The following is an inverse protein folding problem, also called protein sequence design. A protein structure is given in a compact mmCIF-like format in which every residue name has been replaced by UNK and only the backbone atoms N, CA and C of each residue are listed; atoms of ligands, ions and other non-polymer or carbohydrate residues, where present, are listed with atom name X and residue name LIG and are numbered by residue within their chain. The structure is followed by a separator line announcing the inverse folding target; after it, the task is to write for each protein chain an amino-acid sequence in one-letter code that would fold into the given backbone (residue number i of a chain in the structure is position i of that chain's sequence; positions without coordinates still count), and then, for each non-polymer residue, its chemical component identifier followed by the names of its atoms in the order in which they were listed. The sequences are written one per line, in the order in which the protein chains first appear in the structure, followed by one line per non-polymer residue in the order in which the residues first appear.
data_IF_641563509326
#
_entry.id   IF_641563509326
#
_cell.length_a   1.000
_cell.length_b   1.000
_cell.length_c   1.000
_cell.angle_alpha   90.00
_cell.angle_beta   90.00
_cell.angle_gamma   90.00
#
_symmetry.space_group_name_H-M   'P 1'
#
loop_
_entity.id
_entity.type
_entity.pdbx_description
1 polymer ?
#
# COMPACT_ATOMS: atom_id res chain seq x y z
N UNK A 1 -15.02 5.70 33.82
CA UNK A 1 -15.84 4.73 34.75
C UNK A 1 -15.92 3.48 35.20
N UNK A 2 -15.19 2.76 35.65
CA UNK A 2 -15.39 1.88 35.68
C UNK A 2 -15.77 1.46 36.77
N UNK A 3 -16.55 0.45 37.78
CA UNK A 3 -17.21 -0.34 38.58
C UNK A 3 -17.50 -1.73 38.08
N UNK A 4 -16.53 -2.28 39.55
CA UNK A 4 -16.79 -3.61 40.22
C UNK A 4 -17.45 -3.80 41.27
N UNK A 5 -18.72 -3.84 41.47
CA UNK A 5 -20.04 -4.14 42.62
C UNK A 5 -19.42 -5.19 43.82
N UNK A 6 -19.24 -4.75 44.63
CA UNK A 6 -19.71 -5.46 46.34
C UNK A 6 -21.04 -5.62 46.87
N UNK A 7 -21.01 -6.29 47.80
CA UNK A 7 -22.36 -6.20 48.35
C UNK A 7 -23.16 -5.26 49.15
N UNK A 8 -21.94 -4.24 48.86
CA UNK A 8 -22.45 -2.79 49.94
C UNK A 8 -22.50 -1.33 48.94
N UNK A 9 -22.53 -1.83 47.92
CA UNK A 9 -22.01 -0.77 46.55
C UNK A 9 -23.97 -0.37 46.41
N UNK A 10 -23.78 1.00 47.01
CA UNK A 10 -25.29 1.67 46.29
C UNK A 10 -25.01 2.08 45.22
N UNK A 11 -25.31 1.14 43.53
CA UNK A 11 -25.32 1.40 42.84
C UNK A 11 -25.83 2.25 42.25
N UNK A 12 -26.79 2.38 42.59
CA UNK A 12 -27.88 3.56 41.63
C UNK A 12 -27.75 5.01 42.02
N UNK A 13 -26.83 5.04 43.05
CA UNK A 13 -26.03 6.33 43.69
C UNK A 13 -25.31 6.67 42.85
N UNK A 14 -24.10 5.64 42.73
CA UNK A 14 -22.93 6.10 42.17
C UNK A 14 -23.35 6.32 40.46
N UNK A 15 -24.26 5.67 39.78
CA UNK A 15 -24.60 6.29 38.14
C UNK A 15 -25.22 7.89 38.42
N UNK A 16 -25.91 7.98 39.33
CA UNK A 16 -26.20 9.68 39.27
C UNK A 16 -25.05 10.22 40.01
N UNK A 17 -24.26 10.12 40.78
CA UNK A 17 -23.20 10.99 40.81
C UNK A 17 -22.62 11.07 39.37
N UNK A 18 -22.22 9.98 39.15
CA UNK A 18 -21.47 9.75 37.61
C UNK A 18 -22.11 10.44 36.67
N UNK A 19 -23.64 10.82 36.58
CA UNK A 19 -24.52 11.66 35.66
C UNK A 19 -23.98 12.87 35.96
N UNK A 20 -24.26 13.72 37.22
CA UNK A 20 -23.84 14.66 37.58
C UNK A 20 -23.00 15.50 37.50
N UNK A 21 -22.27 14.54 37.57
CA UNK A 21 -20.57 15.42 37.29
C UNK A 21 -20.34 15.14 36.11
N UNK A 22 -20.32 14.32 35.09
CA UNK A 22 -20.41 14.25 33.47
C UNK A 22 -20.81 15.42 33.04
N UNK A 23 -22.25 15.77 33.20
CA UNK A 23 -23.00 16.94 33.01
C UNK A 23 -22.17 18.91 33.28
N UNK A 24 -20.78 18.47 34.43
CA UNK A 24 -20.11 19.65 34.65
C UNK A 24 -19.53 20.02 33.84
N UNK A 25 -18.57 18.91 33.17
CA UNK A 25 -17.31 19.12 32.01
C UNK A 25 -18.15 18.90 30.52
N UNK A 26 -17.57 19.39 29.59
CA UNK A 26 -17.53 18.69 27.71
C UNK A 26 -16.55 17.90 27.99
N UNK A 27 -16.36 16.92 28.48
CA UNK A 27 -16.20 15.67 27.99
C UNK A 27 -16.27 14.62 27.69
N UNK A 28 -16.39 13.66 26.44
CA UNK A 28 -17.28 11.99 26.59
C UNK A 28 -16.52 11.20 27.78
N UNK A 29 -17.74 11.15 28.37
CA UNK A 29 -17.47 9.79 29.65
C UNK A 29 -18.21 8.58 29.24
N UNK A 30 -17.02 7.37 29.65
CA UNK A 30 -17.74 6.17 29.31
C UNK A 30 -17.89 5.32 30.84
N UNK A 31 -18.62 4.54 30.50
CA UNK A 31 -18.51 3.73 31.73
C UNK A 31 -18.52 2.22 31.95
N UNK A 32 -18.13 1.71 32.62
CA UNK A 32 -18.06 -0.23 32.65
C UNK A 32 -18.76 -0.71 34.10
N UNK A 33 -19.81 -0.89 33.91
CA UNK A 33 -20.24 -1.28 35.48
C UNK A 33 -20.43 -2.94 35.03
N UNK A 34 -19.61 -3.90 35.75
CA UNK A 34 -19.33 -4.93 35.87
C UNK A 34 -20.24 -5.81 36.64
N UNK A 35 -20.94 -6.48 36.38
CA UNK A 35 -22.22 -7.52 37.37
C UNK A 35 -22.94 -7.78 36.90
N UNK A 36 -23.50 -7.45 35.87
CA UNK A 36 -24.94 -7.93 34.54
C UNK A 36 -25.88 -7.40 35.45
N UNK A 37 -26.40 -8.66 36.28
CA UNK A 37 -27.66 -8.24 37.22
C UNK A 37 -27.57 -7.50 38.23
N UNK A 38 -26.71 -7.34 39.32
CA UNK A 38 -26.34 -6.74 40.23
C UNK A 38 -26.03 -4.90 39.69
N UNK A 39 -25.95 -4.67 38.58
CA UNK A 39 -25.74 -3.09 38.43
C UNK A 39 -26.86 -3.02 37.46
N UNK A 40 -28.07 -3.66 37.29
CA UNK A 40 -28.49 -3.45 36.34
C UNK A 40 -29.49 -1.79 36.82
N UNK A 41 -29.61 -1.82 37.89
CA UNK A 41 -30.75 -0.28 37.71
C UNK A 41 -29.73 1.34 37.53
N UNK A 42 -28.20 0.93 37.57
CA UNK A 42 -27.25 1.95 37.84
C UNK A 42 -27.28 1.81 36.51
N UNK A 43 -26.64 0.72 35.60
CA UNK A 43 -27.39 0.75 33.86
C UNK A 43 -28.49 1.96 33.42
N UNK A 44 -29.30 1.84 33.98
CA UNK A 44 -30.70 2.27 33.30
C UNK A 44 -30.50 3.68 33.73
N UNK A 45 -29.97 4.05 34.61
CA UNK A 45 -29.94 5.43 35.21
C UNK A 45 -28.65 5.84 34.45
N UNK A 46 -28.20 5.51 33.59
CA UNK A 46 -26.49 5.68 32.22
C UNK A 46 -27.55 5.42 31.42
N UNK A 47 -27.74 4.72 30.72
CA UNK A 47 -28.55 4.71 29.45
C UNK A 47 -29.88 5.99 29.70
N UNK A 48 -30.35 6.14 30.40
CA UNK A 48 -31.47 7.63 30.58
C UNK A 48 -30.64 8.69 30.42
N UNK A 49 -29.52 9.07 30.44
CA UNK A 49 -28.31 10.33 30.55
C UNK A 49 -27.65 10.40 29.50
N UNK A 50 -27.84 9.17 28.61
CA UNK A 50 -26.94 8.80 27.13
C UNK A 50 -25.92 9.03 27.65
N UNK A 51 -25.13 8.04 29.11
CA UNK A 51 -23.63 8.29 29.00
C UNK A 51 -23.20 6.80 28.65
N UNK A 52 -22.57 5.95 27.59
CA UNK A 52 -22.20 5.07 27.15
C UNK A 52 -21.36 4.25 27.91
N UNK A 53 -22.42 2.72 27.90
CA UNK A 53 -21.71 1.76 29.36
C UNK A 53 -21.65 0.27 28.46
N UNK A 54 -20.64 -0.08 28.75
CA UNK A 54 -20.27 -1.44 28.75
C UNK A 54 -20.06 -2.23 29.85
N UNK A 55 -20.44 -3.55 29.44
CA UNK A 55 -20.21 -5.00 30.40
C UNK A 55 -18.47 -4.93 30.77
N UNK A 56 -17.89 -4.99 29.72
CA UNK A 56 -16.10 -4.82 30.04
C UNK A 56 -15.56 -3.43 29.95
N UNK A 57 -14.35 -3.49 30.70
CA UNK A 57 -13.68 -2.60 30.56
C UNK A 57 -12.80 -2.23 28.78
N UNK A 58 -11.93 -3.36 28.74
CA UNK A 58 -11.64 -3.78 27.11
C UNK A 58 -12.54 -3.15 26.08
N UNK A 59 -14.03 -3.25 26.05
CA UNK A 59 -14.91 -3.24 25.42
C UNK A 59 -14.91 -1.49 24.75
N UNK A 60 -14.87 -1.05 26.63
CA UNK A 60 -15.42 0.68 26.42
C UNK A 60 -14.29 1.12 26.04
N UNK A 61 -12.66 0.63 26.12
CA UNK A 61 -11.16 1.20 25.65
C UNK A 61 -11.60 1.03 24.34
N UNK A 62 -12.13 -0.31 23.53
CA UNK A 62 -12.02 0.01 22.12
C UNK A 62 -12.89 0.68 21.98
N UNK A 63 -13.97 1.39 21.80
CA UNK A 63 -14.99 2.21 21.63
C UNK A 63 -14.43 3.27 21.87
N UNK A 64 -14.11 3.61 23.27
CA UNK A 64 -13.11 4.84 23.05
C UNK A 64 -11.85 5.42 21.99
N UNK A 65 -10.96 4.48 22.11
CA UNK A 65 -9.66 4.54 20.43
C UNK A 65 -10.39 4.29 19.39
N UNK A 66 -11.38 4.09 18.99
CA UNK A 66 -12.30 4.34 17.58
C UNK A 66 -12.92 5.41 17.62
N UNK A 67 -14.03 6.22 18.48
CA UNK A 67 -13.70 7.37 18.36
C UNK A 67 -12.80 8.49 17.99
N UNK A 68 -11.65 8.28 18.62
CA UNK A 68 -10.81 9.14 18.74
C UNK A 68 -9.77 8.66 17.28
N UNK A 69 -9.54 8.12 17.03
CA UNK A 69 -9.40 7.20 15.57
C UNK A 69 -10.11 8.13 14.79
N UNK A 70 -11.59 7.85 14.83
CA UNK A 70 -12.69 8.75 14.02
C UNK A 70 -12.31 10.40 14.19
N UNK A 71 -12.25 10.89 15.13
CA UNK A 71 -11.90 12.21 14.98
C UNK A 71 -10.68 12.82 14.06
N UNK A 72 -9.47 11.98 15.29
CA UNK A 72 -8.32 12.13 14.04
C UNK A 72 -8.54 12.05 12.43
N UNK A 73 -9.32 10.84 12.07
CA UNK A 73 -9.26 11.28 10.98
C UNK A 73 -10.06 11.93 9.83
N UNK A 74 -10.88 12.36 10.34
CA UNK A 74 -11.96 13.59 10.22
C UNK A 74 -11.11 14.91 9.50
N UNK A 75 -10.36 15.14 10.72
CA UNK A 75 -9.17 16.37 10.72
C UNK A 75 -8.67 16.05 9.74
N UNK A 76 -7.87 14.84 9.22
CA UNK A 76 -7.11 14.82 8.28
C UNK A 76 -7.93 14.65 6.71
N UNK A 77 -9.24 14.47 6.71
CA UNK A 77 -9.52 14.64 5.31
C UNK A 77 -9.82 15.86 4.93
N UNK A 78 -9.72 16.97 5.83
CA UNK A 78 -9.69 18.27 5.50
C UNK A 78 -8.23 18.94 4.75
N UNK A 79 -7.40 17.72 4.84
CA UNK A 79 -5.74 18.06 4.06
C UNK A 79 -6.29 18.51 2.58
N UNK A 80 -5.37 19.55 2.16
CA UNK A 80 -5.21 19.93 0.85
C UNK A 80 -4.63 19.40 0.06
N UNK A 81 -4.61 18.70 -1.04
CA UNK A 81 -4.32 17.79 -2.06
C UNK A 81 -3.36 18.13 -3.32
N UNK A 82 -1.97 17.95 -2.90
CA UNK A 82 -0.91 18.45 -3.22
C UNK A 82 -1.22 18.47 -5.15
N UNK A 83 -1.02 19.96 -5.73
CA UNK A 83 -0.79 19.55 -7.31
C UNK A 83 -0.06 19.57 -7.40
N UNK A 84 1.04 18.57 -8.82
CA UNK A 84 1.91 18.56 -9.58
C UNK A 84 2.26 19.42 -10.48
N UNK A 85 3.07 20.70 -10.56
CA UNK A 85 3.03 21.03 -12.32
C UNK A 85 3.75 20.24 -12.74
N UNK A 86 3.74 20.19 -14.44
CA UNK A 86 4.26 19.74 -15.18
C UNK A 86 3.77 18.52 -15.55
N UNK A 87 2.36 17.73 -15.29
CA UNK A 87 2.33 16.28 -15.55
C UNK A 87 1.34 16.30 -16.91
N UNK A 88 2.36 15.82 -17.63
CA UNK A 88 1.71 15.39 -18.91
C UNK A 88 0.57 14.25 -19.33
N UNK A 89 -0.93 14.80 -18.57
CA UNK A 89 -2.08 14.23 -18.74
C UNK A 89 -2.70 13.79 -20.24
N UNK A 90 -1.82 14.46 -20.86
CA UNK A 90 -2.63 14.18 -22.34
C UNK A 90 -1.83 13.07 -23.47
N UNK A 91 -0.32 12.95 -23.11
CA UNK A 91 0.62 11.42 -22.87
C UNK A 91 -0.05 10.57 -22.59
N UNK A 92 -0.61 10.54 -20.98
CA UNK A 92 -0.96 9.30 -20.87
C UNK A 92 -2.06 9.00 -20.92
N UNK A 93 -3.64 9.95 -21.29
CA UNK A 93 -4.52 9.50 -21.76
C UNK A 93 -4.41 8.95 -23.37
N UNK A 94 -3.39 9.54 -24.29
CA UNK A 94 -3.28 9.44 -25.48
C UNK A 94 -2.30 6.88 -25.44
N UNK A 95 -1.77 7.46 -24.49
CA UNK A 95 -1.16 5.65 -24.23
C UNK A 95 -2.48 4.72 -23.71
N UNK A 96 -2.84 5.27 -22.54
CA UNK A 96 -4.63 4.59 -22.48
C UNK A 96 -5.70 4.47 -22.97
N UNK A 97 -6.04 5.28 -24.54
CA UNK A 97 -6.99 5.21 -25.57
C UNK A 97 -6.59 4.00 -26.28
N UNK A 98 -5.20 4.42 -26.65
CA UNK A 98 -4.27 3.43 -27.60
C UNK A 98 -5.03 1.71 -26.55
N UNK A 99 -4.46 1.48 -25.48
CA UNK A 99 -4.51 0.06 -25.07
C UNK A 99 -6.12 -0.41 -25.18
N UNK A 100 -6.67 0.35 -24.75
CA UNK A 100 -8.51 0.45 -24.87
C UNK A 100 -8.97 -0.14 -26.26
N UNK A 101 -8.33 0.95 -26.91
CA UNK A 101 -8.77 0.70 -28.70
C UNK A 101 -8.70 -0.93 -28.98
N UNK A 102 -7.02 -1.06 -28.39
CA UNK A 102 -6.54 -2.43 -28.56
C UNK A 102 -7.30 -3.90 -28.06
N UNK A 103 -8.45 -3.49 -26.69
CA UNK A 103 -9.01 -4.40 -26.34
C UNK A 103 -8.28 -4.97 -24.89
N UNK A 104 -6.81 -3.93 -24.63
CA UNK A 104 -6.25 -4.93 -23.54
C UNK A 104 -6.44 -4.47 -22.36
N UNK A 105 -6.50 -5.31 -21.44
CA UNK A 105 -6.74 -5.13 -20.07
C UNK A 105 -5.59 -4.78 -19.16
N UNK A 106 -4.50 -5.25 -19.78
CA UNK A 106 -3.30 -4.54 -19.31
C UNK A 106 -2.08 -3.45 -20.02
N UNK A 107 -1.35 -3.04 -19.94
CA UNK A 107 -0.43 -2.36 -20.24
C UNK A 107 1.26 -3.09 -20.04
N UNK A 108 1.54 -3.26 -21.11
CA UNK A 108 3.39 -4.41 -21.17
C UNK A 108 4.28 -2.89 -20.17
N UNK A 109 5.83 -2.87 -20.02
CA UNK A 109 6.61 -1.97 -19.29
C UNK A 109 6.82 -1.16 -20.06
N UNK A 110 7.17 -0.85 -21.63
CA UNK A 110 7.16 0.00 -22.99
C UNK A 110 6.33 0.76 -22.90
N UNK A 111 5.02 0.23 -22.35
CA UNK A 111 4.07 1.69 -22.53
C UNK A 111 3.58 2.52 -21.19
N UNK A 112 3.69 1.65 -19.96
CA UNK A 112 3.31 1.59 -18.79
C UNK A 112 4.75 2.82 -18.17
N UNK A 113 5.74 2.72 -18.62
CA UNK A 113 6.75 3.42 -17.67
C UNK A 113 6.73 4.99 -18.75
N UNK A 114 6.47 4.96 -19.46
CA UNK A 114 6.37 6.40 -19.94
C UNK A 114 4.88 7.04 -19.51
N UNK A 115 3.94 6.43 -19.19
CA UNK A 115 2.79 6.76 -17.65
C UNK A 115 3.50 7.51 -16.63
N UNK A 116 4.76 6.60 -16.52
CA UNK A 116 5.04 7.20 -15.15
C UNK A 116 6.00 7.91 -15.04
N UNK A 117 6.71 7.83 -15.90
CA UNK A 117 6.98 9.82 -16.51
C UNK A 117 7.12 10.89 -16.40
N UNK A 118 5.71 10.69 -16.97
CA UNK A 118 4.55 11.66 -17.62
C UNK A 118 4.11 12.60 -16.20
N UNK A 119 3.66 11.41 -14.73
CA UNK A 119 3.77 11.83 -13.45
C UNK A 119 4.76 12.49 -12.78
N UNK A 120 6.30 12.04 -13.74
CA UNK A 120 7.33 12.66 -13.12
C UNK A 120 8.06 11.65 -11.98
N UNK A 121 7.50 10.15 -11.91
CA UNK A 121 7.94 9.32 -11.02
C UNK A 121 9.28 8.93 -11.95
N UNK A 122 10.72 8.66 -10.91
CA UNK A 122 11.74 8.34 -12.13
C UNK A 122 11.41 6.75 -11.97
N UNK A 123 12.26 6.69 -13.30
CA UNK A 123 12.64 5.40 -13.96
C UNK A 123 13.53 4.56 -13.79
N UNK A 124 13.72 3.01 -14.08
CA UNK A 124 14.82 3.40 -14.73
C UNK A 124 15.35 3.02 -16.16
N UNK A 125 16.51 3.49 -16.36
CA UNK A 125 17.10 3.37 -17.79
C UNK A 125 16.91 1.51 -18.43
N UNK A 126 16.19 2.16 -19.04
CA UNK A 126 15.30 0.45 -20.41
C UNK A 126 14.99 0.86 -21.80
N UNK A 127 15.03 -1.03 -22.04
CA UNK A 127 14.94 -0.52 -24.00
C UNK A 127 14.33 -1.68 -23.85
N UNK A 128 13.82 -1.88 -25.30
CA UNK A 128 12.77 -3.31 -26.10
C UNK A 128 14.18 -3.94 -26.92
N UNK A 129 14.38 -4.59 -26.53
CA UNK A 129 15.38 -5.49 -27.61
C UNK A 129 14.20 -6.16 -28.55
N UNK A 130 14.29 -5.92 -29.75
CA UNK A 130 14.30 -7.50 -30.98
C UNK A 130 14.44 -8.12 -31.40
N UNK A 131 16.31 -8.01 -31.54
CA UNK A 131 17.30 -9.26 -31.64
C UNK A 131 18.31 -9.21 -30.35
N UNK A 132 19.09 -10.11 -30.83
CA UNK A 132 20.40 -10.90 -30.15
C UNK A 132 21.39 -9.08 -30.15
N UNK A 133 21.68 -8.50 -31.26
CA UNK A 133 22.42 -7.40 -31.28
C UNK A 133 22.16 -6.04 -30.19
N UNK A 134 20.66 -6.14 -30.65
CA UNK A 134 19.87 -4.76 -30.01
C UNK A 134 20.11 -5.06 -28.60
N UNK A 135 19.58 -6.11 -28.17
CA UNK A 135 19.81 -6.79 -26.93
C UNK A 135 21.04 -6.33 -25.97
N UNK A 136 22.63 -6.48 -26.51
CA UNK A 136 23.50 -6.51 -25.71
C UNK A 136 23.91 -4.98 -26.18
N UNK A 137 23.60 -4.33 -27.49
CA UNK A 137 23.59 -2.69 -27.54
C UNK A 137 22.66 -2.00 -26.30
N UNK A 138 21.67 -2.45 -25.77
CA UNK A 138 20.82 -1.84 -25.07
C UNK A 138 21.60 -2.13 -23.48
N UNK A 139 21.94 -3.35 -23.69
CA UNK A 139 22.74 -3.51 -22.00
C UNK A 139 23.64 -2.28 -21.84
N UNK A 140 24.83 -2.54 -22.69
CA UNK A 140 25.93 -1.80 -22.98
C UNK A 140 25.61 -0.39 -22.58
N UNK A 141 24.53 0.25 -23.31
CA UNK A 141 24.51 2.09 -23.04
C UNK A 141 23.54 2.00 -21.40
N UNK A 142 23.25 0.79 -21.11
CA UNK A 142 22.23 1.25 -20.13
C UNK A 142 23.34 1.21 -18.77
N UNK A 143 24.26 0.04 -18.89
CA UNK A 143 25.59 -0.36 -18.12
C UNK A 143 24.91 -1.38 -17.01
N UNK A 144 26.22 -2.45 -16.77
CA UNK A 144 25.92 -3.47 -16.11
C UNK A 144 26.07 -3.03 -14.59
N UNK A 145 24.93 -4.15 -13.93
CA UNK A 145 24.14 -5.47 -13.94
C UNK A 145 22.65 -4.66 -14.59
N UNK A 146 22.05 -5.66 -15.65
CA UNK A 146 20.59 -5.55 -16.02
C UNK A 146 19.75 -7.15 -15.39
N UNK A 147 18.47 -6.39 -15.93
CA UNK A 147 17.63 -7.71 -15.67
C UNK A 147 17.13 -7.90 -17.63
N UNK A 148 16.85 -8.96 -18.06
CA UNK A 148 16.10 -9.33 -18.91
C UNK A 148 14.89 -9.69 -18.79
N UNK A 149 13.60 -9.07 -19.32
CA UNK A 149 12.47 -10.01 -19.32
C UNK A 149 11.60 -9.82 -20.77
N UNK A 150 11.16 -11.02 -20.96
CA UNK A 150 10.08 -11.73 -21.99
C UNK A 150 9.13 -10.26 -22.36
N UNK A 151 8.97 -9.87 -23.08
CA UNK A 151 7.65 -9.03 -23.63
C UNK A 151 6.96 -9.67 -24.22
N UNK A 152 5.70 -9.65 -23.97
CA UNK A 152 4.65 -10.62 -24.76
C UNK A 152 3.15 -10.59 -24.22
N UNK A 153 2.00 -10.01 -24.88
CA UNK A 153 0.85 -9.62 -24.61
C UNK A 153 0.31 -11.28 -24.14
N UNK A 154 0.77 -11.97 -24.98
CA UNK A 154 0.60 -13.52 -24.24
C UNK A 154 0.78 -14.43 -23.10
N UNK A 155 1.86 -13.77 -22.09
CA UNK A 155 2.49 -14.15 -20.95
C UNK A 155 2.42 -12.92 -19.95
N UNK A 156 1.65 -12.98 -19.11
CA UNK A 156 1.77 -12.15 -17.71
C UNK A 156 2.48 -12.64 -17.09
N UNK A 157 2.61 -13.70 -16.41
CA UNK A 157 3.31 -14.71 -15.44
C UNK A 157 4.53 -14.67 -16.01
N UNK A 158 5.52 -13.48 -16.21
CA UNK A 158 6.90 -13.99 -17.37
C UNK A 158 8.10 -14.93 -16.20
N UNK A 159 7.85 -14.99 -15.04
CA UNK A 159 8.81 -16.38 -14.04
C UNK A 159 7.96 -17.60 -14.11
N UNK A 160 6.89 -17.96 -14.47
CA UNK A 160 6.72 -19.38 -14.63
C UNK A 160 6.99 -19.84 -16.18
N UNK A 161 7.56 -19.20 -17.35
CA UNK A 161 8.06 -19.29 -18.04
C UNK A 161 9.56 -18.91 -18.37
N UNK A 162 10.60 -19.21 -17.30
CA UNK A 162 11.57 -18.44 -17.09
C UNK A 162 12.49 -17.59 -17.94
N UNK A 163 11.44 -16.99 -18.15
CA UNK A 163 10.89 -15.85 -19.38
C UNK A 163 11.58 -14.12 -18.63
N UNK A 164 12.56 -14.18 -17.46
CA UNK A 164 13.25 -13.29 -16.55
C UNK A 164 14.46 -14.12 -16.00
N UNK A 165 15.43 -13.05 -16.65
CA UNK A 165 17.28 -12.91 -16.03
C UNK A 165 17.00 -12.09 -15.72
N UNK A 166 18.01 -12.17 -14.32
CA UNK A 166 18.74 -11.54 -13.37
C UNK A 166 20.22 -11.25 -13.45
N UNK A 167 20.47 -10.05 -12.57
CA UNK A 167 22.20 -10.47 -12.49
C UNK A 167 22.75 -10.34 -13.65
N UNK A 168 22.51 -9.54 -15.35
CA UNK A 168 23.35 -10.18 -16.63
C UNK A 168 24.61 -8.67 -16.17
N UNK A 169 25.66 -9.43 -16.12
CA UNK A 169 26.28 -8.63 -16.09
C UNK A 169 27.83 -8.58 -16.91
N UNK A 170 27.64 -8.81 -18.44
CA UNK A 170 28.71 -8.42 -19.50
C UNK A 170 28.07 -8.53 -20.88
N UNK A 171 28.16 -8.41 -22.27
CA UNK A 171 27.88 -8.19 -23.61
C UNK A 171 27.63 -9.92 -23.50
N UNK A 172 28.49 -10.63 -23.59
CA UNK A 172 27.82 -11.62 -23.86
C UNK A 172 27.02 -12.46 -23.28
N UNK A 173 27.12 -12.02 -21.77
CA UNK A 173 25.37 -12.98 -20.56
C UNK A 173 24.49 -12.57 -21.40
N UNK A 174 24.49 -10.74 -21.63
CA UNK A 174 23.16 -10.01 -22.45
C UNK A 174 22.59 -11.04 -23.87
N UNK A 175 23.94 -11.44 -24.52
CA UNK A 175 23.09 -12.24 -25.88
C UNK A 175 23.03 -13.60 -25.52
N UNK A 176 23.50 -14.01 -24.47
CA UNK A 176 23.51 -15.49 -24.39
C UNK A 176 21.96 -15.49 -23.71
N UNK A 177 21.61 -14.08 -22.76
CA UNK A 177 20.17 -14.41 -22.10
C UNK A 177 19.14 -13.82 -23.32
N UNK A 178 19.55 -13.40 -24.02
CA UNK A 178 17.98 -13.05 -25.24
C UNK A 178 17.83 -14.55 -25.85
N UNK A 179 19.12 -15.42 -26.00
CA UNK A 179 18.35 -16.55 -26.79
C UNK A 179 17.95 -17.48 -26.11
N UNK A 180 18.31 -17.72 -24.20
CA UNK A 180 17.90 -18.53 -23.51
C UNK A 180 16.28 -18.11 -23.07
N UNK A 181 16.09 -17.06 -23.26
CA UNK A 181 14.46 -16.14 -23.07
C UNK A 181 13.37 -16.85 -24.10
N UNK A 182 14.26 -16.47 -25.06
CA UNK A 182 13.09 -16.90 -26.57
C UNK A 182 13.13 -18.17 -25.73
N UNK A 183 14.60 -19.22 -26.21
CA UNK A 183 13.93 -20.89 -26.16
C UNK A 183 12.62 -20.91 -24.76
N UNK A 184 13.15 -20.65 -23.66
CA UNK A 184 12.38 -20.54 -22.82
C UNK A 184 10.72 -20.99 -22.69
N UNK A 185 10.80 -19.56 -23.21
CA UNK A 185 9.18 -19.52 -23.62
C UNK A 185 8.61 -20.04 -24.85
N UNK A 186 9.25 -20.70 -25.88
CA UNK A 186 8.72 -21.53 -26.98
C UNK A 186 8.67 -22.78 -26.54
N UNK A 187 9.63 -23.56 -25.45
CA UNK A 187 9.33 -24.53 -24.64
C UNK A 187 8.02 -24.51 -23.52
N UNK A 188 8.15 -23.27 -23.20
CA UNK A 188 6.93 -23.49 -22.05
C UNK A 188 5.70 -22.76 -22.72
N UNK A 189 5.52 -22.30 -23.50
CA UNK A 189 4.48 -21.76 -24.09
C UNK A 189 4.54 -21.55 -26.04
N UNK A 190 4.49 -22.54 -26.35
CA UNK A 190 4.84 -22.77 -28.43
C UNK A 190 3.87 -22.02 -28.74
N UNK A 191 4.32 -20.97 -29.71
CA UNK A 191 3.62 -20.13 -30.22
C UNK A 191 2.73 -18.51 -29.79
N UNK A 192 3.65 -18.51 -28.49
CA UNK A 192 3.54 -17.12 -28.19
C UNK A 192 3.88 -15.85 -28.65
N UNK A 193 3.32 -15.06 -29.05
CA UNK A 193 3.59 -13.70 -29.73
C UNK A 193 4.80 -12.62 -28.85
N UNK A 194 6.00 -12.90 -29.08
CA UNK A 194 7.04 -12.32 -28.47
C UNK A 194 7.26 -11.05 -28.75
N UNK A 195 7.11 -10.30 -28.50
CA UNK A 195 7.47 -8.47 -29.05
C UNK A 195 8.83 -8.40 -28.94
N UNK A 196 9.96 -8.64 -27.72
CA UNK A 196 11.21 -8.34 -27.64
C UNK A 196 11.60 -9.03 -26.33
N UNK A 197 12.58 -8.53 -26.20
CA UNK A 197 12.88 -8.53 -24.51
C UNK A 197 13.49 -7.53 -24.17
N UNK A 198 12.48 -6.87 -23.20
CA UNK A 198 12.68 -5.76 -22.21
C UNK A 198 13.99 -5.74 -21.34
N UNK A 199 14.40 -4.68 -21.59
CA UNK A 199 16.19 -4.88 -20.76
C UNK A 199 15.84 -3.88 -19.31
N UNK A 200 16.30 -3.64 -18.30
CA UNK A 200 15.96 -2.77 -17.78
C UNK A 200 17.50 -2.88 -16.71
N UNK A 201 17.83 -1.49 -16.19
CA UNK A 201 18.86 -1.60 -15.04
C UNK A 201 18.67 -2.50 -13.91
N UNK A 202 19.87 -3.41 -13.32
CA UNK A 202 19.06 -3.67 -12.00
C UNK A 202 19.86 -2.80 -10.88
N UNK A 203 18.91 -2.73 -9.72
CA UNK A 203 18.91 -2.26 -8.29
C UNK A 203 19.33 -3.01 -7.71
N UNK A 204 21.02 -3.44 -7.22
CA UNK A 204 21.37 -4.09 -6.48
C UNK A 204 21.31 -3.44 -4.51
N UNK A 205 21.24 -2.91 -4.17
CA UNK A 205 20.65 -1.85 -3.08
C UNK A 205 19.26 -1.08 -3.55
N UNK A 206 18.89 -1.48 -1.72
CA UNK A 206 17.54 -0.41 -1.24
C UNK A 206 17.00 -1.78 -0.58
N UNK A 207 15.82 -1.41 0.24
CA UNK A 207 14.74 -1.12 0.22
C UNK A 207 13.50 -1.34 -0.58
N UNK A 208 12.68 -2.81 -1.29
CA UNK A 208 11.54 -2.39 -2.37
C UNK A 208 10.08 -1.86 -1.17
N UNK A 209 9.83 -1.57 -2.25
CA UNK A 209 8.22 -0.99 -1.65
C UNK A 209 7.48 -1.20 -2.61
N UNK A 210 6.35 -1.29 -2.06
CA UNK A 210 4.80 -1.45 -3.22
C UNK A 210 4.32 -0.03 -3.09
N UNK A 211 4.14 0.29 -4.26
CA UNK A 211 2.96 1.49 -4.31
C UNK A 211 1.90 0.68 -5.34
N UNK A 212 0.27 1.16 -4.57
CA UNK A 212 -0.37 -0.12 -6.08
C UNK A 212 -1.88 0.86 -5.87
N UNK A 213 -2.49 1.14 -6.67
CA UNK A 213 -3.97 1.58 -7.16
C UNK A 213 -5.35 0.68 -7.65
N UNK A 214 -6.05 0.42 -6.83
CA UNK A 214 -6.39 -0.20 -6.88
C UNK A 214 -8.52 0.65 -7.03
N UNK A 215 -9.17 0.28 -8.27
CA UNK A 215 -10.49 0.84 -7.69
C UNK A 215 -11.40 -0.03 -7.09
N UNK A 216 -12.05 0.48 -6.28
CA UNK A 216 -12.71 -0.11 -5.44
C UNK A 216 -14.35 0.21 -5.30
N UNK A 217 -15.51 -0.70 -5.80
CA UNK A 217 -16.93 -0.50 -6.17
C UNK A 217 -17.65 0.58 -4.97
N UNK A 218 -16.94 0.87 -4.20
CA UNK A 218 -17.85 1.33 -2.81
C UNK A 218 -16.90 2.68 -2.76
N UNK A 219 -15.74 2.21 -2.70
CA UNK A 219 -14.69 3.67 -1.92
C UNK A 219 -13.92 4.46 -3.27
N UNK A 220 -13.73 3.80 -4.41
CA UNK A 220 -13.67 4.75 -5.62
C UNK A 220 -11.69 3.93 -5.31
N UNK A 221 -11.21 4.74 -5.85
CA UNK A 221 -9.62 4.78 -5.77
C UNK A 221 -8.87 3.99 -4.90
N UNK A 222 -8.16 3.36 -4.75
CA UNK A 222 -7.65 2.97 -3.04
C UNK A 222 -6.29 2.94 -3.20
N UNK A 223 -5.23 3.41 -2.68
CA UNK A 223 -4.26 3.61 -2.84
C UNK A 223 -3.47 2.57 -1.51
N UNK A 224 -3.01 1.56 -2.22
CA UNK A 224 -2.49 0.31 -0.74
C UNK A 224 -0.68 1.02 -1.46
N UNK A 225 0.12 0.77 0.35
CA UNK A 225 1.30 1.05 0.41
C UNK A 225 2.04 -0.53 1.27
N UNK A 226 2.95 -0.70 0.61
CA UNK A 226 3.62 -1.80 1.55
C UNK A 226 5.25 -1.71 1.33
N UNK A 227 6.06 -2.83 2.03
CA UNK A 227 7.22 -3.43 1.47
C UNK A 227 7.19 -4.89 0.56
N UNK A 228 8.10 -4.72 -0.37
CA UNK A 228 7.69 -5.47 -1.85
C UNK A 228 8.22 -6.75 -1.31
N UNK A 229 8.57 -7.36 -2.63
CA UNK A 229 8.63 -8.79 -2.68
C UNK A 229 8.04 -9.51 -2.04
N UNK A 230 8.73 -10.59 -1.07
CA UNK A 230 8.07 -11.95 -0.22
C UNK A 230 7.32 -10.88 1.04
N UNK A 231 7.66 -9.97 1.20
CA UNK A 231 6.98 -9.74 2.67
C UNK A 231 5.26 -8.92 2.15
N UNK A 232 5.08 -8.49 1.70
CA UNK A 232 3.79 -8.34 1.04
C UNK A 232 2.86 -9.84 0.35
N UNK A 233 3.86 -10.78 0.15
CA UNK A 233 3.08 -11.75 -0.42
C UNK A 233 2.33 -12.83 0.83
N UNK A 234 3.26 -12.46 2.17
CA UNK A 234 3.78 -13.76 2.92
C UNK A 234 2.93 -13.19 3.94
N UNK A 235 3.68 -12.08 4.36
CA UNK A 235 2.93 -11.04 5.51
C UNK A 235 1.95 -10.13 5.54
N UNK A 236 1.33 -9.71 4.17
CA UNK A 236 0.58 -8.80 3.96
C UNK A 236 0.59 -8.07 4.64
N UNK A 237 1.56 -7.04 5.18
CA UNK A 237 2.35 -5.96 5.74
C UNK A 237 1.80 -4.70 5.12
N UNK A 238 0.50 -3.97 4.69
CA UNK A 238 0.29 -3.18 3.75
C UNK A 238 -0.38 -2.09 4.54
N UNK A 239 -0.74 -0.92 4.23
CA UNK A 239 -1.85 0.08 4.51
C UNK A 239 -2.61 0.48 3.52
N UNK A 240 -3.66 1.70 3.94
CA UNK A 240 -4.76 1.93 2.87
C UNK A 240 -5.32 3.15 2.61
N UNK A 241 -5.51 4.12 2.28
CA UNK A 241 -6.12 4.97 2.13
C UNK A 241 -6.92 5.24 0.66
N UNK A 242 -8.07 6.14 0.79
CA UNK A 242 -9.07 6.33 -0.29
C UNK A 242 -8.21 7.33 -1.18
N UNK A 243 -8.22 7.29 -1.92
CA UNK A 243 -7.78 8.82 -2.79
C UNK A 243 -8.74 9.79 -2.59
N UNK A 244 -8.71 11.22 -2.96
CA UNK A 244 -7.03 11.69 -3.15
C UNK A 244 -6.84 11.43 -1.65
N UNK A 245 -4.99 11.89 -1.45
CA UNK A 245 -4.17 11.32 -0.49
C UNK A 245 -3.29 12.54 -0.12
N UNK A 246 -3.46 13.25 0.88
CA UNK A 246 -2.82 14.74 1.12
C UNK A 246 -1.35 14.05 1.39
N UNK A 247 -0.32 14.96 1.50
CA UNK A 247 0.93 14.71 2.61
C UNK A 247 1.71 14.04 3.79
N UNK A 248 0.29 14.69 4.76
CA UNK A 248 0.37 13.88 5.74
C UNK A 248 -0.09 12.27 5.95
N UNK A 249 -1.46 12.60 5.74
CA UNK A 249 -1.99 11.03 5.22
C UNK A 249 -1.08 10.16 4.52
N UNK A 250 -0.74 10.50 3.69
CA UNK A 250 0.79 9.34 2.72
C UNK A 250 1.64 8.68 4.05
N UNK A 251 2.43 9.96 4.91
CA UNK A 251 3.29 10.22 5.73
C UNK A 251 3.14 9.14 7.00
N UNK A 252 1.79 8.91 7.46
CA UNK A 252 1.07 8.10 7.96
C UNK A 252 0.78 6.50 7.37
N UNK A 253 0.58 6.61 6.18
CA UNK A 253 0.34 5.12 5.84
C UNK A 253 1.76 5.01 5.35
N UNK A 254 2.82 5.35 5.14
CA UNK A 254 4.34 4.74 5.23
C UNK A 254 4.37 3.96 6.79
N UNK A 255 4.02 4.89 7.63
CA UNK A 255 4.48 4.70 9.45
C UNK A 255 3.57 3.58 9.75
N UNK A 256 2.35 3.17 9.19
CA UNK A 256 1.32 2.16 9.73
C UNK A 256 1.99 0.59 9.66
N UNK A 257 2.94 0.91 8.40
CA UNK A 257 3.51 -0.54 8.41
C UNK A 257 4.14 -1.40 9.45
N UNK A 258 3.85 -2.35 9.68
CA UNK A 258 4.84 -3.42 10.79
C UNK A 258 6.39 -3.08 10.62
N UNK A 259 6.34 -3.30 9.52
CA UNK A 259 7.68 -3.36 8.86
C UNK A 259 8.53 -2.05 8.65
N UNK A 260 7.80 -0.62 8.97
CA UNK A 260 8.46 0.69 8.79
C UNK A 260 9.91 0.90 9.78
N UNK A 261 10.08 0.14 10.76
CA UNK A 261 11.28 0.20 11.67
C UNK A 261 12.65 -0.31 10.58
N UNK A 262 12.01 -1.05 9.48
CA UNK A 262 13.75 -1.64 8.46
C UNK A 262 13.55 -0.13 7.91
N UNK A 263 12.53 0.31 7.48
CA UNK A 263 12.97 1.71 6.50
C UNK A 263 13.10 3.07 7.55
N UNK A 264 13.42 3.36 8.83
CA UNK A 264 13.74 3.69 9.41
C UNK A 264 14.82 3.71 10.10
N UNK A 265 15.87 2.62 10.57
CA UNK A 265 16.86 2.32 10.10
C UNK A 265 17.08 1.48 11.35
N UNK A 266 15.81 0.23 11.73
CA UNK A 266 16.22 -0.49 12.91
C UNK A 266 17.60 -1.11 12.91
N UNK A 267 17.93 -1.92 13.94
CA UNK A 267 19.28 -2.55 13.97
C UNK A 267 20.86 -2.15 13.63
N UNK A 268 20.85 -1.07 13.85
CA UNK A 268 22.09 -0.22 13.12
C UNK A 268 22.28 0.02 12.04
N UNK A 269 21.19 -0.35 10.94
CA UNK A 269 21.00 0.09 9.73
C UNK A 269 20.84 1.41 9.86
N UNK A 270 21.22 2.51 8.73
CA UNK A 270 20.73 3.86 8.75
C UNK A 270 19.41 3.88 8.10
N UNK A 271 18.85 4.85 8.15
CA UNK A 271 17.07 5.62 8.19
C UNK A 271 17.61 5.36 6.49
N UNK A 272 16.80 4.91 5.52
CA UNK A 272 16.18 5.41 4.37
C UNK A 272 15.63 6.56 4.02
N UNK A 273 15.68 7.29 3.38
CA UNK A 273 15.04 7.90 2.83
C UNK A 273 13.58 8.13 2.41
N UNK A 274 12.90 7.91 3.52
CA UNK A 274 11.29 8.21 3.83
C UNK A 274 10.79 9.33 2.85
N UNK A 275 11.45 10.27 2.96
CA UNK A 275 10.63 11.39 2.24
C UNK A 275 10.42 11.45 0.41
N UNK A 276 11.52 10.22 -0.07
CA UNK A 276 10.73 10.26 -1.33
C UNK A 276 10.00 9.28 -1.49
N UNK A 277 9.80 8.71 -0.81
CA UNK A 277 8.54 7.39 -1.03
C UNK A 277 7.06 8.28 -0.98
#
# INVERSE_FOLDING_TARGET
VILTPQSMTDIENIAEEVCNTVGKFDKPAYASFMGEKDVAAGIDILQQRSIPHYILPESMCKAFASALFFKHHREMVSEEVSTFPGIDKDKVRRVLQKGLAAGRTYLPEEESVPILEAYGLPTLPSGLAKSRQEAIGIAERIGFPVVMKVDSDDIVHKFDVKGVLLDIRSADAAGAGYDAILHNVEMAKPGARIKGIYIQKMVTRGEEVILGVKRDRSFGAVIMFGLGGLFVEVFRDVSFRVAPVGPRSASEMVREIRAYSMLAGARGKKPRDIRSV
#
